data_IF_774409984395
#
_entry.id   IF_774409984395
#
_cell.length_a   1.000
_cell.length_b   1.000
_cell.length_c   1.000
_cell.angle_alpha   90.00
_cell.angle_beta   90.00
_cell.angle_gamma   90.00
#
_symmetry.space_group_name_H-M   'P 1'
#
loop_
_entity.id
_entity.type
_entity.pdbx_description
1 polymer ?
#
# COMPACT_ATOMS: atom_id res chain seq x y z
N UNK A 1 -46.60 -57.20 -17.00
CA UNK A 1 -47.55 -56.00 -16.92
C UNK A 1 -47.22 -54.63 -16.69
N UNK A 2 -46.94 -53.71 -17.53
CA UNK A 2 -47.45 -52.54 -17.99
C UNK A 2 -47.66 -51.65 -16.82
N UNK A 3 -46.74 -50.49 -16.54
CA UNK A 3 -46.81 -49.34 -17.48
C UNK A 3 -45.78 -48.69 -16.83
N UNK A 4 -44.22 -48.02 -17.98
CA UNK A 4 -43.44 -46.67 -17.32
C UNK A 4 -44.59 -45.54 -17.95
N UNK A 5 -44.42 -44.57 -17.12
CA UNK A 5 -44.70 -43.24 -17.14
C UNK A 5 -43.51 -42.67 -16.57
N UNK A 6 -42.49 -41.83 -17.48
CA UNK A 6 -42.97 -40.56 -18.33
C UNK A 6 -42.76 -39.21 -17.82
N UNK A 7 -41.99 -39.15 -16.96
CA UNK A 7 -42.05 -37.68 -16.58
C UNK A 7 -40.80 -36.86 -17.19
N UNK A 8 -41.73 -35.51 -18.22
CA UNK A 8 -40.76 -35.01 -18.88
C UNK A 8 -40.31 -33.55 -18.42
N UNK A 9 -39.28 -33.24 -18.72
CA UNK A 9 -38.17 -32.34 -18.35
C UNK A 9 -38.72 -31.23 -18.34
N UNK A 10 -38.89 -29.84 -17.65
CA UNK A 10 -38.96 -28.72 -18.25
C UNK A 10 -37.88 -27.42 -17.49
N UNK A 11 -37.00 -27.06 -18.43
CA UNK A 11 -35.93 -26.32 -17.29
C UNK A 11 -36.69 -24.80 -17.34
N UNK A 12 -36.38 -24.47 -16.48
CA UNK A 12 -37.28 -22.79 -16.81
C UNK A 12 -36.09 -22.26 -17.21
N UNK A 13 -36.65 -21.62 -18.14
CA UNK A 13 -35.99 -20.20 -19.38
C UNK A 13 -35.27 -19.30 -18.46
N UNK A 14 -33.75 -19.64 -18.85
CA UNK A 14 -32.86 -18.55 -18.86
C UNK A 14 -33.34 -16.88 -19.48
N UNK A 15 -33.89 -15.87 -19.04
CA UNK A 15 -34.32 -14.93 -19.38
C UNK A 15 -32.69 -13.93 -19.55
N UNK A 16 -32.40 -14.07 -21.06
CA UNK A 16 -31.53 -12.98 -21.07
C UNK A 16 -31.90 -11.79 -21.19
N UNK A 17 -31.88 -11.06 -20.30
CA UNK A 17 -31.03 -9.77 -20.32
C UNK A 17 -30.00 -8.80 -21.07
N UNK A 18 -30.72 -8.55 -22.71
CA UNK A 18 -29.93 -7.77 -23.29
C UNK A 18 -29.58 -6.31 -22.49
N UNK A 19 -28.77 -6.04 -21.94
CA UNK A 19 -28.16 -5.15 -21.16
C UNK A 19 -27.57 -4.66 -22.38
N UNK A 20 -28.75 -3.18 -23.36
CA UNK A 20 -28.04 -2.46 -24.07
C UNK A 20 -26.46 -1.84 -23.71
N UNK A 21 -24.99 -2.07 -24.44
CA UNK A 21 -23.88 -1.53 -24.36
C UNK A 21 -24.50 -0.03 -24.71
N UNK A 22 -24.83 0.37 -23.93
CA UNK A 22 -24.24 2.29 -24.47
C UNK A 22 -22.77 2.44 -24.52
N UNK A 23 -22.46 2.37 -25.71
CA UNK A 23 -20.84 2.47 -25.62
C UNK A 23 -20.81 3.81 -25.75
N UNK A 24 -20.15 4.77 -24.45
CA UNK A 24 -20.02 5.63 -23.98
C UNK A 24 -18.99 6.50 -25.12
N UNK A 25 -19.56 7.22 -26.01
CA UNK A 25 -18.83 7.97 -26.83
C UNK A 25 -17.28 8.41 -26.19
N UNK A 26 -16.39 7.83 -26.61
CA UNK A 26 -14.71 8.45 -26.15
C UNK A 26 -14.82 9.55 -26.39
N UNK A 27 -14.22 10.15 -25.25
CA UNK A 27 -14.00 11.48 -25.29
C UNK A 27 -12.90 11.30 -26.43
N UNK A 28 -13.01 12.01 -27.22
CA UNK A 28 -12.48 12.42 -28.45
C UNK A 28 -10.69 13.11 -28.07
N UNK A 29 -9.60 12.37 -27.73
CA UNK A 29 -8.72 12.86 -27.07
C UNK A 29 -8.15 13.59 -28.25
N UNK A 30 -8.31 15.00 -27.81
CA UNK A 30 -7.08 16.47 -28.52
C UNK A 30 -5.60 15.77 -28.65
N UNK A 31 -5.54 15.69 -30.36
CA UNK A 31 -4.37 15.30 -30.58
C UNK A 31 -3.77 16.09 -29.68
N UNK A 32 -2.56 15.73 -28.95
CA UNK A 32 -1.33 16.42 -27.88
C UNK A 32 -0.79 17.05 -29.48
N UNK A 33 -0.36 18.48 -29.21
CA UNK A 33 0.93 18.96 -30.16
C UNK A 33 1.91 19.13 -29.30
N UNK A 34 3.24 17.97 -29.66
CA UNK A 34 4.56 18.29 -29.28
C UNK A 34 5.66 18.50 -30.42
N UNK A 35 6.47 19.39 -29.44
CA UNK A 35 7.72 20.21 -29.84
C UNK A 35 8.55 19.36 -30.90
N UNK A 36 9.06 19.42 -31.88
CA UNK A 36 9.58 18.56 -33.11
C UNK A 36 11.22 18.51 -33.06
N UNK A 37 11.71 19.60 -31.38
CA UNK A 37 13.10 19.54 -30.92
C UNK A 37 13.75 18.56 -30.44
N UNK A 38 15.00 18.33 -30.93
CA UNK A 38 15.47 17.25 -30.34
C UNK A 38 15.86 18.09 -28.78
N UNK A 39 15.47 16.91 -27.83
CA UNK A 39 15.70 17.51 -26.23
C UNK A 39 17.17 17.05 -26.14
N UNK A 40 17.81 17.67 -25.19
CA UNK A 40 19.24 17.62 -24.33
C UNK A 40 19.16 17.49 -23.07
N UNK A 41 20.44 17.00 -22.41
CA UNK A 41 20.32 17.43 -21.30
C UNK A 41 20.60 18.50 -20.59
N UNK A 42 19.85 18.61 -19.33
CA UNK A 42 19.78 20.12 -19.27
C UNK A 42 18.81 20.95 -19.66
N UNK A 43 17.84 20.63 -20.32
CA UNK A 43 16.92 21.31 -20.94
C UNK A 43 15.80 21.91 -20.18
N UNK A 44 15.12 23.13 -20.71
CA UNK A 44 14.02 23.53 -19.60
C UNK A 44 12.73 23.48 -20.42
N UNK A 45 11.62 22.74 -19.92
CA UNK A 45 10.69 22.74 -21.35
C UNK A 45 9.59 23.44 -20.77
N UNK A 46 9.25 24.48 -21.75
CA UNK A 46 8.24 25.18 -21.38
C UNK A 46 6.85 24.59 -22.36
N UNK A 47 6.68 23.55 -23.15
CA UNK A 47 5.92 23.31 -23.81
C UNK A 47 6.24 21.60 -24.20
N UNK A 48 4.77 20.79 -24.33
CA UNK A 48 4.71 19.36 -24.61
C UNK A 48 5.33 19.03 -25.48
N UNK A 49 6.43 18.31 -25.10
CA UNK A 49 7.49 17.24 -25.82
C UNK A 49 7.34 15.98 -25.77
N UNK A 50 8.37 15.24 -26.67
CA UNK A 50 7.86 14.18 -26.96
C UNK A 50 10.11 13.68 -27.47
N UNK A 51 10.57 12.47 -26.38
CA UNK A 51 11.92 12.24 -26.56
C UNK A 51 11.68 11.17 -27.88
N UNK A 52 12.75 11.78 -28.71
CA UNK A 52 12.99 10.92 -29.79
C UNK A 52 14.21 9.82 -29.63
N UNK A 53 15.06 9.66 -28.60
CA UNK A 53 15.92 8.84 -28.21
C UNK A 53 16.37 8.91 -26.70
N UNK A 54 17.13 8.10 -26.45
CA UNK A 54 17.35 7.79 -24.93
C UNK A 54 18.29 9.36 -24.84
N UNK A 55 18.36 10.17 -23.59
CA UNK A 55 19.16 11.00 -22.87
C UNK A 55 20.53 10.31 -22.35
N UNK A 56 21.30 10.37 -22.22
CA UNK A 56 22.72 9.71 -21.10
C UNK A 56 23.26 11.24 -20.62
N UNK A 57 23.00 11.44 -19.40
CA UNK A 57 23.31 12.88 -18.64
C UNK A 57 24.38 12.76 -18.12
N UNK A 58 25.49 13.38 -17.92
CA UNK A 58 26.22 13.77 -16.66
C UNK A 58 25.89 14.12 -15.74
N UNK A 59 26.43 13.41 -14.30
CA UNK A 59 26.25 13.49 -12.89
C UNK A 59 26.62 15.22 -12.36
N UNK A 60 25.47 15.98 -12.81
CA UNK A 60 25.70 17.42 -12.58
C UNK A 60 24.90 17.92 -11.45
N UNK A 61 24.80 18.84 -10.43
CA UNK A 61 23.66 19.54 -10.12
C UNK A 61 22.64 19.62 -10.59
N UNK A 62 22.58 20.40 -12.13
CA UNK A 62 21.86 21.04 -13.11
C UNK A 62 20.55 19.56 -13.32
N UNK A 63 19.64 19.33 -13.45
CA UNK A 63 18.75 18.38 -13.23
C UNK A 63 18.92 17.69 -14.45
N UNK A 64 18.33 16.97 -15.15
CA UNK A 64 18.25 16.00 -16.58
C UNK A 64 17.73 16.60 -17.56
N UNK A 65 16.63 17.13 -16.68
CA UNK A 65 15.51 18.09 -17.74
C UNK A 65 14.53 18.41 -16.39
N UNK A 66 14.09 20.13 -16.93
CA UNK A 66 13.43 20.90 -16.10
C UNK A 66 12.19 20.83 -16.28
N UNK A 67 11.03 20.75 -16.21
CA UNK A 67 9.97 20.76 -16.23
C UNK A 67 9.26 22.37 -15.63
N UNK A 68 9.62 23.80 -16.51
CA UNK A 68 8.86 24.86 -15.91
C UNK A 68 7.60 25.47 -16.29
N UNK A 69 7.00 24.99 -17.30
CA UNK A 69 5.79 25.51 -17.32
C UNK A 69 4.79 24.49 -17.10
N UNK A 70 3.26 25.20 -16.88
CA UNK A 70 2.20 24.42 -15.99
C UNK A 70 1.43 23.92 -17.50
N UNK A 71 0.88 22.22 -16.75
CA UNK A 71 0.05 21.69 -18.26
C UNK A 71 0.73 20.91 -19.04
N UNK A 72 2.46 21.08 -18.99
CA UNK A 72 3.44 20.12 -20.15
C UNK A 72 3.18 18.90 -19.56
N UNK A 73 3.24 18.23 -20.77
CA UNK A 73 3.88 16.87 -21.06
C UNK A 73 4.63 16.63 -21.70
N UNK A 74 5.70 15.60 -20.65
CA UNK A 74 6.59 15.12 -21.41
C UNK A 74 6.71 13.96 -21.43
N UNK A 75 6.34 13.64 -22.60
CA UNK A 75 6.32 11.95 -23.27
C UNK A 75 7.39 11.54 -23.57
N UNK A 76 8.25 10.51 -22.63
CA UNK A 76 9.84 9.73 -22.71
C UNK A 76 9.82 9.16 -24.03
N UNK A 77 8.48 8.71 -24.80
CA UNK A 77 8.40 8.05 -25.68
C UNK A 77 8.83 6.59 -25.81
N UNK A 78 9.11 5.89 -24.88
CA UNK A 78 9.89 4.32 -24.68
C UNK A 78 10.84 4.70 -24.37
N UNK A 79 11.77 5.91 -24.21
CA UNK A 79 13.19 6.47 -23.74
C UNK A 79 13.69 6.12 -22.73
N UNK A 80 14.69 6.44 -22.45
CA UNK A 80 15.44 6.43 -21.46
C UNK A 80 16.24 7.49 -20.86
N UNK A 81 15.97 8.28 -19.84
CA UNK A 81 16.71 9.68 -19.19
C UNK A 81 17.56 8.80 -18.14
N UNK A 82 19.02 8.49 -18.18
CA UNK A 82 19.72 7.81 -17.46
C UNK A 82 21.17 9.05 -17.49
N UNK A 83 21.59 9.05 -15.84
CA UNK A 83 22.81 9.14 -15.70
C UNK A 83 23.77 8.83 -15.78
N UNK A 84 25.38 9.22 -16.25
CA UNK A 84 26.81 8.51 -17.02
C UNK A 84 27.50 9.02 -15.35
N UNK A 85 28.27 8.19 -15.43
CA UNK A 85 29.94 8.22 -14.48
C UNK A 85 29.28 8.15 -13.46
N UNK A 86 30.64 8.31 -12.38
CA UNK A 86 30.14 8.82 -11.28
C UNK A 86 30.45 10.09 -10.56
N UNK A 87 29.31 10.92 -10.57
CA UNK A 87 29.45 11.99 -10.47
C UNK A 87 28.67 12.05 -8.44
N UNK A 88 28.34 13.59 -8.11
CA UNK A 88 28.29 14.19 -7.16
C UNK A 88 26.91 13.19 -6.70
N UNK A 89 26.86 13.04 -5.18
CA UNK A 89 25.99 12.32 -4.79
C UNK A 89 24.40 12.90 -4.88
N UNK A 90 24.49 13.97 -5.01
CA UNK A 90 23.26 15.27 -5.38
C UNK A 90 22.69 14.97 -6.91
N UNK A 91 22.13 14.13 -7.75
CA UNK A 91 21.55 14.61 -8.94
C UNK A 91 20.38 13.97 -9.23
N UNK A 92 19.47 14.99 -10.23
CA UNK A 92 18.16 15.07 -10.48
C UNK A 92 17.87 14.97 -11.80
N UNK A 93 17.37 14.04 -11.75
CA UNK A 93 16.61 13.26 -13.27
C UNK A 93 15.74 14.23 -13.89
N UNK A 94 14.37 14.09 -13.43
CA UNK A 94 13.60 15.20 -14.28
C UNK A 94 13.18 16.12 -12.79
N UNK A 95 13.09 17.02 -13.00
CA UNK A 95 12.29 18.02 -12.26
C UNK A 95 11.44 19.07 -12.58
N UNK A 96 10.00 18.97 -11.96
CA UNK A 96 9.38 19.27 -12.45
C UNK A 96 8.58 20.62 -11.48
N UNK A 97 8.64 21.67 -11.96
CA UNK A 97 8.76 23.60 -10.90
C UNK A 97 7.09 23.34 -10.93
N UNK A 98 6.11 23.32 -11.76
CA UNK A 98 4.95 23.46 -12.10
C UNK A 98 4.05 22.09 -12.39
N UNK A 99 2.58 22.23 -12.36
CA UNK A 99 2.11 21.45 -12.59
C UNK A 99 2.20 20.69 -14.20
N UNK A 100 2.17 19.57 -14.21
CA UNK A 100 2.76 18.34 -15.23
C UNK A 100 2.60 16.98 -15.62
N UNK A 101 2.83 16.35 -16.37
CA UNK A 101 2.64 14.97 -17.22
C UNK A 101 4.09 14.13 -17.60
N UNK A 102 4.38 13.18 -16.86
CA UNK A 102 5.67 12.67 -17.07
C UNK A 102 4.85 11.12 -17.61
N UNK A 103 5.40 10.55 -18.77
CA UNK A 103 4.65 9.23 -19.34
C UNK A 103 5.64 8.66 -20.22
N UNK A 104 5.65 6.99 -20.36
CA UNK A 104 5.48 5.98 -21.02
C UNK A 104 7.38 6.22 -20.74
N UNK A 105 8.36 5.86 -20.33
CA UNK A 105 9.64 5.63 -20.19
C UNK A 105 10.28 5.58 -19.82
N UNK A 106 11.81 5.32 -19.34
CA UNK A 106 12.33 4.94 -17.62
C UNK A 106 13.36 6.39 -17.50
N UNK A 107 13.21 6.72 -16.22
CA UNK A 107 14.38 7.31 -15.39
C UNK A 107 15.55 6.27 -14.52
N UNK A 108 16.34 6.74 -14.66
CA UNK A 108 17.72 5.71 -13.91
C UNK A 108 19.02 6.48 -13.45
N UNK A 109 18.96 5.54 -12.31
CA UNK A 109 20.27 6.00 -11.93
C UNK A 109 20.35 7.24 -11.22
N UNK A 110 19.54 7.85 -10.68
CA UNK A 110 19.82 9.23 -10.77
C UNK A 110 19.85 9.21 -9.07
N UNK A 111 20.77 10.51 -7.83
CA UNK A 111 20.25 10.76 -6.28
C UNK A 111 18.49 10.31 -6.39
N UNK A 112 18.06 11.56 -7.10
CA UNK A 112 16.77 11.94 -7.19
C UNK A 112 15.90 11.59 -8.59
N UNK A 113 15.12 10.54 -8.73
CA UNK A 113 14.66 10.29 -10.10
C UNK A 113 13.53 10.86 -10.73
N UNK A 114 12.66 11.56 -9.83
CA UNK A 114 11.89 12.52 -10.26
C UNK A 114 11.60 13.54 -9.10
N UNK A 115 11.68 14.83 -9.54
CA UNK A 115 11.53 15.19 -8.03
C UNK A 115 9.97 16.59 -8.19
N UNK A 116 9.87 16.82 -7.39
CA UNK A 116 8.21 17.76 -7.77
C UNK A 116 8.17 18.75 -6.63
N UNK A 117 7.44 19.98 -6.85
CA UNK A 117 6.63 20.60 -5.76
C UNK A 117 5.58 21.41 -6.48
N UNK A 118 4.83 20.11 -6.98
CA UNK A 118 3.08 21.00 -7.82
C UNK A 118 2.59 20.12 -7.78
N UNK A 119 1.46 19.91 -8.44
CA UNK A 119 0.61 18.78 -8.57
C UNK A 119 1.31 17.73 -9.85
N UNK A 120 1.80 16.90 -9.61
CA UNK A 120 2.27 15.90 -10.86
C UNK A 120 1.31 14.61 -11.39
N UNK A 121 1.70 14.38 -12.60
CA UNK A 121 1.02 12.70 -12.94
C UNK A 121 2.32 12.09 -13.78
N UNK A 122 2.60 11.10 -13.21
CA UNK A 122 3.44 9.34 -13.65
C UNK A 122 2.83 8.39 -14.18
N UNK A 123 2.90 8.61 -15.49
CA UNK A 123 2.07 7.46 -15.97
C UNK A 123 2.55 6.25 -17.09
N UNK A 124 3.07 5.04 -16.72
CA UNK A 124 3.92 3.92 -17.38
C UNK A 124 5.28 4.64 -17.53
N UNK A 125 5.30 4.96 -16.42
CA UNK A 125 6.93 5.53 -15.93
C UNK A 125 7.25 4.35 -15.04
N UNK A 126 8.92 3.57 -15.40
CA UNK A 126 9.66 2.99 -14.77
C UNK A 126 11.19 4.12 -14.04
N UNK A 127 10.66 4.07 -13.00
CA UNK A 127 11.97 4.46 -11.80
C UNK A 127 12.84 3.41 -11.74
N UNK A 128 14.12 3.00 -12.18
CA UNK A 128 15.11 2.11 -11.85
C UNK A 128 16.01 2.79 -10.69
N UNK A 129 16.89 1.95 -9.91
CA UNK A 129 18.31 1.89 -9.51
C UNK A 129 18.50 3.68 -9.04
N UNK A 130 17.32 4.12 -8.63
CA UNK A 130 18.22 5.85 -8.17
C UNK A 130 18.02 5.57 -6.85
N UNK A 131 18.46 6.59 -6.05
CA UNK A 131 19.22 6.68 -4.75
C UNK A 131 16.92 6.67 -3.72
N UNK A 132 16.41 7.78 -4.41
CA UNK A 132 15.22 8.36 -4.12
C UNK A 132 15.03 7.87 -5.45
N UNK A 133 13.50 7.07 -5.95
CA UNK A 133 13.01 7.16 -7.20
C UNK A 133 12.09 8.84 -7.35
N UNK A 134 10.71 9.08 -5.73
CA UNK A 134 10.70 10.40 -6.04
C UNK A 134 10.59 10.52 -5.05
N UNK A 135 10.43 12.11 -5.45
CA UNK A 135 10.76 13.11 -3.98
C UNK A 135 9.60 14.55 -4.36
N UNK A 136 9.38 14.55 -3.21
CA UNK A 136 8.24 15.91 -2.71
C UNK A 136 9.27 16.88 -2.15
N UNK A 137 9.22 17.93 -2.61
CA UNK A 137 9.80 19.19 -2.41
C UNK A 137 9.07 20.27 -2.03
N UNK A 138 9.13 21.20 -0.96
CA UNK A 138 8.94 22.62 -0.89
C UNK A 138 7.07 22.52 -0.96
N UNK A 139 6.58 22.76 0.30
CA UNK A 139 5.16 23.47 0.45
C UNK A 139 3.77 21.94 0.10
N UNK A 140 3.06 22.12 -0.78
CA UNK A 140 1.52 21.41 -0.90
C UNK A 140 1.45 20.97 -2.08
N UNK A 141 1.39 19.71 -2.50
CA UNK A 141 1.45 19.12 -3.97
C UNK A 141 0.40 17.91 -4.10
N UNK A 142 0.19 17.44 -5.08
CA UNK A 142 -0.36 16.11 -5.37
C UNK A 142 0.43 15.26 -6.01
N UNK A 143 0.29 14.25 -5.85
CA UNK A 143 1.31 12.97 -7.08
C UNK A 143 0.01 11.64 -7.24
N UNK A 144 -0.28 11.88 -8.56
CA UNK A 144 -0.97 10.48 -9.02
C UNK A 144 0.05 10.08 -9.52
N UNK A 145 0.39 8.30 -9.43
CA UNK A 145 1.05 7.38 -10.05
C UNK A 145 0.32 6.07 -10.32
N UNK A 146 0.08 6.21 -11.92
CA UNK A 146 -0.57 5.33 -12.60
C UNK A 146 0.38 4.43 -13.60
N UNK A 147 0.25 2.47 -13.48
CA UNK A 147 0.65 1.96 -14.66
C UNK A 147 2.00 2.31 -14.31
N UNK A 148 2.73 2.40 -13.28
CA UNK A 148 4.35 2.51 -13.21
C UNK A 148 4.83 1.32 -12.28
N UNK A 149 6.49 1.44 -12.71
CA UNK A 149 6.85 0.71 -11.96
C UNK A 149 8.52 1.91 -10.90
N UNK A 150 8.71 1.02 -9.61
CA UNK A 150 9.41 1.54 -9.09
C UNK A 150 10.25 0.32 -8.59
N UNK A 151 11.78 0.47 -8.46
CA UNK A 151 12.58 -0.96 -8.15
C UNK A 151 14.27 -0.44 -8.01
N UNK A 152 14.59 -1.51 -7.44
CA UNK A 152 16.10 -1.25 -6.58
C UNK A 152 16.38 0.18 -6.39
N UNK A 153 15.49 1.19 -6.04
CA UNK A 153 15.79 2.22 -5.30
C UNK A 153 15.73 2.20 -3.84
N UNK A 154 17.19 2.92 -3.12
CA UNK A 154 17.15 2.83 -1.86
C UNK A 154 15.73 3.50 -1.24
N UNK A 155 15.24 4.08 -1.75
CA UNK A 155 13.80 5.05 -1.13
C UNK A 155 13.11 4.95 -2.59
N UNK A 156 11.97 4.37 -2.74
CA UNK A 156 10.61 4.60 -3.69
C UNK A 156 10.51 5.68 -4.06
N UNK A 157 9.79 5.96 -2.81
CA UNK A 157 8.77 7.33 -2.18
C UNK A 157 9.70 8.31 -1.49
N UNK A 158 9.60 9.86 -1.34
CA UNK A 158 10.19 10.11 0.00
C UNK A 158 9.45 11.99 -0.42
N UNK A 159 10.01 12.31 0.85
CA UNK A 159 9.60 14.06 0.93
C UNK A 159 10.38 14.46 2.03
N UNK A 160 10.84 16.24 1.71
CA UNK A 160 11.31 16.93 2.80
C UNK A 160 10.52 16.73 4.30
N UNK A 161 11.46 16.25 4.79
CA UNK A 161 10.56 16.26 6.12
C UNK A 161 10.43 17.56 6.90
N UNK A 162 8.88 17.60 7.47
CA UNK A 162 8.40 18.53 8.14
C UNK A 162 8.25 20.11 7.65
N UNK A 163 8.31 19.59 5.61
CA UNK A 163 8.28 20.75 4.98
C UNK A 163 6.83 20.61 4.20
N UNK A 164 6.44 19.41 3.46
CA UNK A 164 5.83 19.01 2.21
C UNK A 164 4.56 18.37 2.90
N UNK A 165 3.50 18.67 2.47
CA UNK A 165 2.32 17.87 2.97
C UNK A 165 1.40 17.54 1.53
N UNK A 166 0.54 16.86 1.32
CA UNK A 166 -0.47 16.81 -0.21
C UNK A 166 -1.38 15.32 0.19
N UNK A 167 -1.54 15.16 -1.56
CA UNK A 167 -2.27 14.00 -1.22
C UNK A 167 -1.40 12.76 -2.59
N UNK A 168 -1.15 11.70 -2.43
CA UNK A 168 -0.51 10.43 -2.90
C UNK A 168 -1.83 9.99 -3.54
N UNK A 169 -2.00 9.23 -4.73
CA UNK A 169 -2.68 7.96 -5.47
C UNK A 169 -1.73 7.54 -6.26
N UNK A 170 -1.78 5.61 -6.18
CA UNK A 170 -1.04 5.15 -6.36
C UNK A 170 -1.95 4.17 -7.13
N UNK A 171 -2.08 3.98 -8.64
CA UNK A 171 -2.39 2.79 -9.20
C UNK A 171 -2.22 2.14 -10.40
N UNK A 172 -2.16 0.87 -9.90
CA UNK A 172 -1.80 -0.35 -10.78
C UNK A 172 -0.26 -0.12 -10.99
N UNK A 173 0.37 -0.12 -9.74
CA UNK A 173 2.28 0.10 -10.09
C UNK A 173 2.27 -0.61 -9.07
N UNK A 174 3.64 -1.13 -9.26
CA UNK A 174 4.52 -2.00 -8.85
C UNK A 174 6.26 -1.61 -7.97
N UNK A 175 5.83 -1.77 -6.63
CA UNK A 175 7.20 -1.17 -6.15
C UNK A 175 7.86 -2.22 -5.67
N UNK A 176 8.77 -3.06 -6.31
CA UNK A 176 10.06 -4.23 -6.13
C UNK A 176 11.29 -3.76 -5.92
N UNK A 177 12.12 -4.31 -4.89
CA UNK A 177 13.49 -4.54 -4.34
C UNK A 177 13.66 -3.20 -4.18
N UNK A 178 13.26 -2.30 -3.38
CA UNK A 178 13.51 -1.09 -2.83
C UNK A 178 14.03 -1.52 -1.20
N UNK A 179 14.56 -0.94 -0.94
CA UNK A 179 15.06 -0.39 0.73
C UNK A 179 13.72 -0.02 1.18
N UNK A 180 13.21 1.25 1.34
CA UNK A 180 11.69 1.91 1.66
C UNK A 180 11.05 1.31 0.12
N UNK A 181 10.09 1.22 -0.34
CA UNK A 181 8.86 1.36 -0.68
C UNK A 181 8.54 2.97 -1.25
N UNK A 182 7.58 2.81 0.01
CA UNK A 182 6.82 4.59 0.10
C UNK A 182 7.25 4.65 2.04
N UNK A 183 7.52 6.35 1.64
CA UNK A 183 7.96 7.10 3.47
C UNK A 183 7.19 8.54 2.89
N UNK A 184 5.59 8.11 3.87
CA UNK A 184 4.54 8.93 3.74
C UNK A 184 4.33 10.28 3.82
N UNK A 185 5.16 10.65 4.68
CA UNK A 185 5.42 11.83 5.57
C UNK A 185 3.63 12.67 5.77
N UNK A 186 3.62 13.80 6.09
CA UNK A 186 2.55 14.46 5.80
C UNK A 186 1.20 14.43 4.77
N UNK A 187 1.67 13.19 4.28
CA UNK A 187 0.86 12.88 3.27
C UNK A 187 -0.43 12.03 3.19
N UNK A 188 -2.06 12.48 2.94
CA UNK A 188 -3.10 11.74 2.60
C UNK A 188 -3.07 10.51 1.39
N UNK A 189 -2.69 9.11 1.77
CA UNK A 189 -2.27 8.33 0.47
C UNK A 189 -3.44 7.58 0.68
N UNK A 190 -3.42 7.18 -0.95
CA UNK A 190 -4.48 6.29 -1.59
C UNK A 190 -3.40 4.90 -2.22
N UNK A 191 -3.64 4.36 -1.65
CA UNK A 191 -3.04 2.90 -2.87
C UNK A 191 -4.31 1.86 -3.44
N UNK A 192 -4.30 1.63 -4.63
CA UNK A 192 -4.77 1.09 -5.41
C UNK A 192 -4.58 -0.19 -6.30
N UNK A 193 -4.72 -1.66 -6.60
CA UNK A 193 -4.59 -2.43 -7.61
C UNK A 193 -3.03 -2.24 -7.69
N UNK A 194 -2.01 -1.98 -6.83
CA UNK A 194 -0.44 -2.02 -6.70
C UNK A 194 -0.31 -3.39 -5.89
N UNK A 195 1.33 -3.44 -6.46
CA UNK A 195 1.66 -4.56 -5.71
C UNK A 195 3.03 -4.46 -5.01
N UNK A 196 3.13 -4.39 -4.07
CA UNK A 196 4.75 -4.37 -2.98
C UNK A 196 5.10 -5.59 -2.84
N UNK A 197 6.30 -5.63 -3.87
CA UNK A 197 7.09 -7.17 -3.84
C UNK A 197 8.52 -7.26 -3.52
N UNK A 198 9.10 -8.33 -2.42
CA UNK A 198 10.27 -8.44 -2.32
C UNK A 198 11.44 -6.97 -1.53
N UNK A 199 10.70 -5.84 -0.91
CA UNK A 199 10.97 -4.84 -0.33
C UNK A 199 11.54 -5.22 1.05
N UNK A 200 12.74 -4.13 1.23
CA UNK A 200 13.13 -4.51 3.02
C UNK A 200 11.61 -4.06 3.93
N UNK A 201 11.40 -3.06 3.29
CA UNK A 201 10.33 -2.30 4.14
C UNK A 201 9.37 -1.70 3.23
N UNK A 202 7.93 -2.14 3.41
CA UNK A 202 7.31 -1.96 2.14
C UNK A 202 5.86 -0.32 2.22
N UNK A 203 6.17 -0.07 3.69
CA UNK A 203 5.39 1.26 4.49
C UNK A 203 5.99 1.72 5.14
N UNK A 204 6.30 3.18 5.18
CA UNK A 204 6.79 3.87 6.83
C UNK A 204 5.73 5.29 6.65
N UNK A 205 5.09 4.86 7.71
CA UNK A 205 3.89 6.29 8.01
C UNK A 205 4.54 7.06 9.06
N UNK A 206 4.51 8.49 9.12
CA UNK A 206 5.16 9.42 9.85
C UNK A 206 3.92 10.42 9.54
N UNK A 207 2.91 10.62 10.70
CA UNK A 207 1.97 12.09 10.51
C UNK A 207 1.13 11.79 9.42
N UNK A 208 0.86 10.54 8.74
CA UNK A 208 0.12 10.84 7.42
C UNK A 208 -0.67 9.85 7.47
N UNK A 209 -1.41 9.56 6.53
CA UNK A 209 -2.82 8.60 6.21
C UNK A 209 -2.54 7.78 5.14
N UNK A 210 -3.00 6.39 5.50
CA UNK A 210 -2.72 5.38 4.42
C UNK A 210 -4.09 4.52 3.96
N UNK A 211 -4.50 4.62 2.95
CA UNK A 211 -5.89 3.49 2.51
C UNK A 211 -5.02 2.85 1.21
N UNK A 212 -5.54 1.57 1.43
CA UNK A 212 -5.13 0.61 0.56
C UNK A 212 -6.07 -0.10 0.17
N UNK A 213 -6.08 -0.38 -1.08
CA UNK A 213 -7.67 -1.09 -1.60
C UNK A 213 -6.85 -2.29 -2.56
N UNK A 214 -7.66 -3.48 -2.82
CA UNK A 214 -7.53 -4.47 -3.85
C UNK A 214 -5.59 -4.47 -3.93
N UNK A 215 -4.60 -4.49 -3.13
CA UNK A 215 -3.20 -4.47 -2.87
C UNK A 215 -2.30 -5.56 -2.48
N UNK A 216 -1.40 -5.97 -3.12
CA UNK A 216 -0.85 -7.10 -2.51
C UNK A 216 0.65 -6.51 -2.15
N UNK A 217 0.55 -7.28 -0.98
CA UNK A 217 2.26 -6.94 -0.29
C UNK A 217 2.78 -8.65 0.15
N UNK A 218 4.02 -8.65 -0.69
CA UNK A 218 4.57 -9.99 -0.78
C UNK A 218 5.78 -10.23 -0.93
N UNK A 219 6.37 -10.68 0.03
CA UNK A 219 7.87 -11.34 0.09
C UNK A 219 9.00 -10.23 0.35
N UNK A 220 7.86 -9.15 1.38
CA UNK A 220 8.58 -8.04 1.64
C UNK A 220 9.48 -8.97 3.35
N UNK A 221 10.74 -7.99 3.39
CA UNK A 221 11.28 -8.24 4.88
C UNK A 221 10.21 -7.92 5.79
N UNK A 222 9.76 -6.70 5.94
CA UNK A 222 8.89 -5.83 6.84
C UNK A 222 7.54 -5.02 5.86
N UNK A 223 6.10 -5.27 6.07
CA UNK A 223 5.25 -4.85 5.69
C UNK A 223 5.08 -3.35 5.73
N UNK A 224 5.43 -2.91 7.10
CA UNK A 224 5.29 -1.82 7.41
C UNK A 224 5.89 -1.26 8.80
N UNK A 225 6.87 -0.42 8.77
CA UNK A 225 7.19 0.24 10.46
C UNK A 225 6.50 2.12 10.21
N UNK A 226 5.52 1.53 11.57
CA UNK A 226 5.03 2.55 11.96
C UNK A 226 5.14 3.07 13.86
N UNK A 227 6.29 3.51 13.86
CA UNK A 227 6.92 3.75 15.47
C UNK A 227 6.04 4.78 15.58
N UNK A 228 5.47 4.75 17.39
CA UNK A 228 5.05 5.77 17.78
C UNK A 228 6.02 6.55 18.32
N UNK A 229 5.75 8.00 18.20
CA UNK A 229 6.63 8.84 19.00
C UNK A 229 5.81 9.57 19.72
N UNK A 230 6.66 9.87 21.41
CA UNK A 230 6.19 10.13 22.14
C UNK A 230 5.15 11.64 21.86
N UNK A 231 5.02 11.75 21.13
CA UNK A 231 4.79 13.58 21.07
C UNK A 231 3.31 13.62 20.10
N UNK A 232 2.72 12.56 20.67
CA UNK A 232 1.06 12.19 19.69
C UNK A 232 1.33 13.05 17.93
N UNK A 233 1.77 13.93 17.86
CA UNK A 233 1.64 14.65 16.17
C UNK A 233 2.43 13.86 15.28
N UNK A 234 2.95 12.87 15.40
CA UNK A 234 4.28 11.85 14.83
C UNK A 234 3.84 10.64 14.91
N UNK A 235 2.64 10.63 14.63
CA UNK A 235 2.29 9.08 13.99
C UNK A 235 1.04 8.63 12.76
N UNK A 236 1.10 7.48 12.59
CA UNK A 236 -0.11 7.01 11.47
C UNK A 236 -1.42 6.71 11.95
N UNK A 237 -1.66 7.99 11.53
CA UNK A 237 -3.19 8.30 11.71
C UNK A 237 -4.45 7.88 11.14
N UNK A 238 -3.59 6.99 9.93
CA UNK A 238 -4.87 6.53 9.93
C UNK A 238 -4.31 5.56 8.71
N UNK A 239 -4.86 4.12 9.25
CA UNK A 239 -4.08 2.87 8.17
C UNK A 239 -4.94 2.00 8.09
N UNK A 240 -5.61 1.96 6.99
CA UNK A 240 -6.70 1.28 6.10
C UNK A 240 -6.24 0.08 5.32
N UNK A 241 -6.69 -1.09 5.90
CA UNK A 241 -6.67 -2.55 4.09
C UNK A 241 -8.12 -2.91 3.85
N UNK A 242 -8.31 -2.96 2.85
CA UNK A 242 -9.17 -3.18 2.07
C UNK A 242 -9.23 -4.32 1.05
N UNK A 243 -9.53 -5.36 1.45
CA UNK A 243 -9.97 -6.69 -0.28
C UNK A 243 -8.12 -6.97 -0.55
N UNK A 244 -7.40 -6.95 0.31
CA UNK A 244 -6.09 -6.81 0.04
C UNK A 244 -5.35 -8.17 0.09
N UNK A 245 -4.19 -8.45 0.11
CA UNK A 245 -3.17 -9.39 0.03
C UNK A 245 -1.67 -9.13 1.06
N UNK A 246 -1.93 -9.66 2.05
CA UNK A 246 -0.29 -9.60 2.79
C UNK A 246 0.10 -10.98 2.63
N UNK A 247 0.87 -11.19 2.63
CA UNK A 247 1.44 -13.01 1.95
C UNK A 247 2.92 -13.09 1.64
N UNK A 248 3.62 -13.93 2.75
CA UNK A 248 4.90 -14.45 2.13
C UNK A 248 5.69 -13.33 2.99
N UNK A 249 5.24 -12.35 3.41
CA UNK A 249 6.01 -11.47 4.11
C UNK A 249 7.16 -12.36 5.61
N UNK A 250 8.50 -11.80 5.33
CA UNK A 250 8.97 -12.49 6.89
C UNK A 250 8.59 -11.48 8.12
N UNK A 251 8.04 -10.69 8.13
CA UNK A 251 7.14 -10.21 9.59
C UNK A 251 6.56 -9.00 8.70
N UNK A 252 5.58 -8.68 10.32
CA UNK A 252 4.73 -7.45 9.47
C UNK A 252 5.46 -6.04 9.82
N UNK A 253 5.96 -6.13 10.95
CA UNK A 253 7.08 -4.76 11.31
C UNK A 253 8.52 -5.21 11.24
N UNK A 254 9.18 -3.71 11.61
CA UNK A 254 10.80 -3.95 11.32
C UNK A 254 10.93 -4.42 12.86
N UNK A 255 12.56 -5.16 12.97
CA UNK A 255 13.13 -5.81 14.12
C UNK A 255 12.95 -5.01 15.56
N UNK A 256 13.22 -3.43 14.80
CA UNK A 256 13.29 -2.37 15.91
C UNK A 256 11.82 -1.98 16.31
N UNK A 257 10.77 -1.94 15.21
CA UNK A 257 9.51 -1.66 15.57
C UNK A 257 8.44 -2.89 15.30
N UNK A 258 8.71 -4.17 15.99
CA UNK A 258 7.81 -4.76 15.60
C UNK A 258 6.30 -5.05 15.93
N UNK A 259 5.37 -3.74 16.60
CA UNK A 259 4.35 -3.70 17.10
C UNK A 259 3.95 -2.59 16.03
N UNK A 260 2.67 -2.57 15.35
CA UNK A 260 2.45 -1.96 14.34
C UNK A 260 1.73 -0.76 15.46
N UNK A 261 1.85 0.58 15.48
CA UNK A 261 1.28 1.65 16.14
C UNK A 261 0.58 2.73 15.45
N UNK A 262 -0.57 2.78 15.01
CA UNK A 262 -1.71 3.47 14.58
C UNK A 262 -2.70 4.10 15.10
N UNK A 263 -2.97 5.20 14.74
CA UNK A 263 -3.97 5.52 16.29
C UNK A 263 -5.60 5.20 15.76
N UNK A 264 -5.93 5.16 14.43
CA UNK A 264 -6.78 4.49 13.34
C UNK A 264 -6.26 3.01 12.62
N UNK A 265 -7.05 2.23 13.06
CA UNK A 265 -6.32 0.99 12.39
C UNK A 265 -8.02 0.00 11.56
N UNK A 266 -8.05 -0.25 10.52
CA UNK A 266 -8.86 -0.66 9.88
C UNK A 266 -8.75 -1.40 8.81
N UNK A 267 -8.84 -2.86 9.04
CA UNK A 267 -8.71 -4.38 8.04
C UNK A 267 -9.85 -4.85 7.83
N UNK A 268 -10.19 -5.11 6.39
CA UNK A 268 -11.48 -5.91 6.22
C UNK A 268 -11.43 -6.07 4.58
N UNK A 269 -11.68 -7.75 4.83
CA UNK A 269 -11.99 -8.88 3.78
C UNK A 269 -10.25 -9.12 2.97
N UNK A 270 -9.03 -8.62 4.25
CA UNK A 270 -8.27 -9.06 3.41
C UNK A 270 -7.58 -10.19 3.76
N UNK A 271 -6.93 -10.79 3.04
CA UNK A 271 -5.84 -12.37 3.15
C UNK A 271 -4.30 -11.92 3.67
N UNK A 272 -4.74 -12.61 4.94
CA UNK A 272 -3.25 -12.66 5.71
C UNK A 272 -2.56 -13.83 5.85
N UNK A 273 -1.93 -14.40 4.95
CA UNK A 273 -1.09 -15.61 4.99
C UNK A 273 0.31 -16.18 4.22
N UNK A 274 1.15 -16.99 5.37
CA UNK A 274 2.10 -17.22 5.14
C UNK A 274 2.59 -16.51 5.27
N UNK A 275 2.61 -15.33 6.46
CA UNK A 275 3.55 -14.92 7.20
C UNK A 275 4.59 -15.03 8.06
N UNK A 276 5.87 -14.96 7.81
CA UNK A 276 6.83 -15.30 9.08
C UNK A 276 6.27 -15.47 10.89
N UNK A 277 5.60 -13.90 10.76
CA UNK A 277 5.38 -14.02 12.11
C UNK A 277 3.14 -13.81 12.18
N UNK A 278 3.01 -13.33 13.12
CA UNK A 278 1.20 -12.95 13.73
C UNK A 278 1.74 -11.32 13.46
N UNK A 279 0.23 -10.62 13.32
CA UNK A 279 0.55 -9.04 13.32
C UNK A 279 0.39 -8.71 14.62
N UNK A 280 1.21 -7.93 14.98
CA UNK A 280 0.73 -7.07 16.62
C UNK A 280 0.27 -5.87 16.49
N UNK A 281 -0.60 -5.42 16.98
CA UNK A 281 -1.60 -4.06 16.94
C UNK A 281 -2.01 -3.04 18.07
N UNK A 282 -0.81 -2.47 18.36
CA UNK A 282 -1.04 -0.86 19.08
C UNK A 282 -1.94 0.08 18.18
N UNK A 283 -3.54 0.26 18.60
CA UNK A 283 -4.05 1.08 18.25
C UNK A 283 -4.86 1.99 19.25
N UNK A 284 -5.34 2.85 18.93
CA UNK A 284 -6.68 3.63 20.10
C UNK A 284 -7.95 2.76 19.17
N UNK A 285 -8.51 3.05 17.79
CA UNK A 285 -9.24 2.88 17.40
C UNK A 285 -9.14 1.69 16.34
N UNK A 286 -9.95 0.74 16.10
CA UNK A 286 -9.64 -0.28 15.53
C UNK A 286 -11.32 -1.09 14.96
N UNK A 287 -11.10 -1.56 13.80
CA UNK A 287 -12.20 -2.00 12.90
C UNK A 287 -11.45 -3.41 12.00
N UNK A 288 -11.61 -4.48 12.92
CA UNK A 288 -11.13 -5.99 11.50
C UNK A 288 -12.07 -6.52 11.71
N UNK A 289 -12.49 -7.28 10.21
CA UNK A 289 -13.70 -7.76 9.61
C UNK A 289 -13.08 -8.75 8.58
N UNK A 290 -13.93 -9.77 8.95
CA UNK A 290 -14.01 -10.61 7.55
C UNK A 290 -12.72 -10.85 6.78
N UNK A 291 -11.26 -10.49 7.63
CA UNK A 291 -10.50 -11.41 7.27
C UNK A 291 -10.30 -12.42 7.16
N UNK A 292 -8.89 -13.12 6.52
CA UNK A 292 -8.28 -14.49 6.45
C UNK A 292 -7.31 -14.73 7.10
N UNK A 293 -6.88 -15.27 8.58
CA UNK A 293 -5.18 -15.16 8.72
C UNK A 293 -4.99 -16.92 8.71
N UNK A 294 -4.36 -16.95 7.67
CA UNK A 294 -4.16 -18.50 7.43
C UNK A 294 -2.42 -19.03 7.42
N UNK A 295 -1.88 -19.94 8.26
CA UNK A 295 -1.03 -20.42 7.79
C UNK A 295 0.53 -19.27 8.35
N UNK A 296 -0.04 -18.40 9.24
CA UNK A 296 0.97 -17.24 9.83
C UNK A 296 1.66 -17.89 11.05
N UNK A 297 3.03 -17.61 11.15
CA UNK A 297 3.30 -17.61 12.97
C UNK A 297 2.92 -17.60 13.51
N UNK A 298 1.44 -16.47 13.34
CA UNK A 298 0.57 -15.99 14.62
C UNK A 298 -0.35 -15.65 13.92
N UNK A 299 -1.62 -15.60 14.38
CA UNK A 299 -2.52 -14.39 14.07
C UNK A 299 -2.42 -13.58 14.54
N UNK A 300 -3.70 -12.59 15.34
CA UNK A 300 -3.81 -11.16 15.49
C UNK A 300 -3.59 -10.70 17.08
N UNK A 301 -2.58 -10.32 17.40
CA UNK A 301 -1.99 -9.81 18.57
C UNK A 301 -2.71 -8.56 19.10
N UNK A 302 -3.50 -7.81 20.20
CA UNK A 302 -3.71 -6.43 20.11
C UNK A 302 -3.60 -6.12 21.35
N UNK A 303 -3.15 -4.69 21.47
CA UNK A 303 -2.47 -3.98 22.49
C UNK A 303 -3.03 -2.40 22.69
N UNK A 304 -2.87 -1.90 23.81
CA UNK A 304 -2.78 -0.51 23.93
C UNK A 304 -1.82 0.26 22.97
N UNK A 305 -2.50 1.27 22.83
CA UNK A 305 -1.19 2.57 22.10
C UNK A 305 0.03 2.91 23.71
N UNK A 306 1.02 2.77 23.46
CA UNK A 306 1.89 3.15 24.23
C UNK A 306 1.73 4.76 24.76
N UNK A 307 0.88 5.39 24.41
CA UNK A 307 0.39 7.06 25.17
C UNK A 307 1.03 7.36 26.72
N UNK A 308 0.91 8.21 27.18
CA UNK A 308 1.08 9.18 28.42
C UNK A 308 0.31 8.42 28.99
N UNK A 309 -0.92 8.57 29.07
CA UNK A 309 -2.29 8.00 29.75
C UNK A 309 -2.69 6.85 28.49
N UNK A 310 -2.61 5.58 28.65
CA UNK A 310 -3.12 4.97 27.54
C UNK A 310 -4.31 4.35 27.92
N UNK A 311 -5.06 5.10 26.99
CA UNK A 311 -6.49 4.84 26.43
C UNK A 311 -6.59 3.56 25.88
N UNK A 312 -7.40 2.66 26.65
CA UNK A 312 -8.18 1.43 25.83
C UNK A 312 -8.37 1.11 24.38
N UNK A 313 -7.42 0.28 24.00
CA UNK A 313 -7.96 -0.25 22.41
C UNK A 313 -9.11 -0.83 22.44
N UNK A 314 -10.09 0.20 21.54
CA UNK A 314 -11.50 -0.23 21.38
C UNK A 314 -12.13 -0.38 19.48
N UNK A 315 -13.27 -1.23 19.69
CA UNK A 315 -13.75 -1.69 18.40
C UNK A 315 -13.58 -3.09 18.66
N UNK A 316 -14.46 -3.17 16.81
CA UNK A 316 -15.05 -4.18 16.62
C UNK A 316 -14.16 -5.51 15.82
N UNK A 317 -13.77 -6.42 16.50
CA UNK A 317 -12.92 -7.19 16.14
C UNK A 317 -14.29 -8.84 15.15
N UNK A 318 -14.68 -8.47 14.04
CA UNK A 318 -15.81 -10.00 13.61
C UNK A 318 -15.48 -10.34 12.80
N UNK A 319 -15.92 -11.26 12.95
CA UNK A 319 -16.37 -12.50 11.43
C UNK A 319 -14.85 -12.66 10.99
N UNK A 320 -13.71 -12.92 11.62
CA UNK A 320 -12.64 -13.16 10.60
C UNK A 320 -12.51 -14.43 11.10
N UNK A 321 -11.56 -14.89 10.17
CA UNK A 321 -11.42 -16.67 10.49
C UNK A 321 -9.62 -16.90 10.41
N UNK A 322 -9.34 -17.70 12.17
CA UNK A 322 -7.95 -17.84 12.19
C UNK A 322 -7.43 -19.34 11.81
N UNK A 323 -7.07 -19.71 11.29
CA UNK A 323 -6.95 -20.92 10.48
C UNK A 323 -5.10 -21.72 10.74
N UNK A 324 -5.37 -22.29 11.33
CA UNK A 324 -3.54 -23.20 11.19
C UNK A 324 -2.65 -22.25 11.48
N UNK A 325 -2.76 -21.24 12.28
CA UNK A 325 -1.60 -20.17 12.49
C UNK A 325 -0.29 -20.39 13.83
N UNK A 326 0.61 -20.18 14.08
CA UNK A 326 2.01 -21.37 14.25
C UNK A 326 1.69 -20.40 15.85
N UNK A 327 0.44 -19.37 16.48
CA UNK A 327 0.66 -19.35 17.75
C UNK A 327 -0.96 -19.18 18.11
N UNK A 328 -1.21 -18.10 18.75
CA UNK A 328 -2.95 -17.79 18.97
C UNK A 328 -3.34 -17.63 17.54
N UNK A 329 -4.87 -17.65 17.78
CA UNK A 329 -5.48 -17.26 16.64
C UNK A 329 -6.21 -15.80 16.72
N UNK A 330 -6.42 -15.67 17.98
CA UNK A 330 -6.35 -13.63 18.35
C UNK A 330 -6.45 -13.31 19.57
N UNK A 331 -5.47 -13.13 19.94
CA UNK A 331 -4.71 -12.85 21.16
C UNK A 331 -5.25 -11.19 21.51
N UNK A 332 -5.57 -10.64 23.28
CA UNK A 332 -5.86 -9.25 23.53
C UNK A 332 -5.04 -9.77 25.08
N UNK A 333 -4.42 -8.40 24.92
CA UNK A 333 -3.42 -8.10 26.12
C UNK A 333 -4.24 -6.94 27.09
N UNK A 334 -3.74 -7.71 28.37
CA UNK A 334 -3.91 -6.46 29.25
C UNK A 334 -4.20 -5.12 29.11
N UNK A 335 -5.56 -4.61 29.25
CA UNK A 335 -5.67 -3.20 28.85
C UNK A 335 -6.56 -2.79 27.42
N UNK A 336 -6.24 -3.68 26.88
CA UNK A 336 -7.06 -3.25 25.57
C UNK A 336 -8.55 -4.45 25.84
N UNK A 337 -9.87 -3.61 24.93
CA UNK A 337 -11.27 -3.92 25.22
C UNK A 337 -11.72 -3.84 24.39
N UNK A 338 -11.72 -4.59 23.49
CA UNK A 338 -12.26 -5.03 22.05
C UNK A 338 -13.40 -5.67 21.87
N UNK A 339 -14.35 -5.74 21.39
CA UNK A 339 -15.51 -6.46 20.91
C UNK A 339 -15.50 -7.36 20.09
N UNK A 340 -15.13 -8.72 20.56
CA UNK A 340 -15.14 -9.60 19.88
C UNK A 340 -16.63 -10.36 19.44
N UNK A 341 -16.64 -10.58 18.02
CA UNK A 341 -18.25 -11.32 17.49
C UNK A 341 -17.78 -12.34 16.30
N UNK A 342 -18.20 -13.32 16.28
CA UNK A 342 -18.53 -14.36 15.08
C UNK A 342 -16.93 -14.79 14.70
N UNK A 343 -15.94 -14.47 15.36
CA UNK A 343 -14.44 -15.19 15.13
C UNK A 343 -14.79 -16.58 14.63
N UNK A 344 -13.79 -17.39 13.73
CA UNK A 344 -13.30 -18.41 13.71
C UNK A 344 -11.82 -18.66 13.70
N UNK A 345 -11.90 -19.46 14.79
CA UNK A 345 -10.63 -20.40 15.31
C UNK A 345 -10.10 -21.57 15.55
N UNK A 346 -9.15 -21.66 14.61
CA UNK A 346 -9.34 -23.65 14.09
C UNK A 346 -7.97 -24.18 13.58
N UNK A 347 -7.50 -25.45 14.34
CA UNK A 347 -6.48 -25.72 14.31
C UNK A 347 -5.03 -24.64 14.63
N UNK A 348 -5.26 -23.71 15.03
CA UNK A 348 -3.81 -23.01 15.91
C UNK A 348 -3.26 -23.67 16.81
N UNK A 349 -1.98 -23.32 16.62
CA UNK A 349 -1.11 -24.14 17.96
C UNK A 349 -1.43 -23.65 19.04
N UNK A 350 -1.70 -22.26 19.01
CA UNK A 350 -2.05 -21.94 20.44
C UNK A 350 -3.47 -21.74 21.05
N UNK A 351 -4.29 -20.75 21.64
CA UNK A 351 -5.55 -20.73 21.63
C UNK A 351 -6.04 -20.52 20.73
N UNK A 352 -7.71 -20.73 20.31
CA UNK A 352 -8.48 -20.38 19.72
C UNK A 352 -8.82 -18.68 20.05
N UNK A 353 -8.99 -18.16 21.03
CA UNK A 353 -8.96 -16.98 21.51
C UNK A 353 -8.55 -16.54 23.08
N UNK A 354 -8.06 -15.80 22.94
CA UNK A 354 -7.11 -15.48 24.54
C UNK A 354 -7.20 -14.02 24.71
N UNK A 355 -8.80 -13.79 25.19
CA UNK A 355 -8.70 -12.32 25.30
C UNK A 355 -10.05 -12.05 26.87
N UNK A 356 -8.82 -12.53 27.79
CA UNK A 356 -9.44 -11.82 29.16
C UNK A 356 -10.27 -10.66 29.36
N UNK A 357 -9.61 -9.63 28.78
CA UNK A 357 -10.08 -8.11 28.99
C UNK A 357 -11.21 -8.21 27.64
N UNK A 358 -11.76 -8.84 26.47
CA UNK A 358 -12.37 -8.15 26.12
C UNK A 358 -13.71 -8.13 25.60
N UNK A 359 -14.91 -7.46 25.32
CA UNK A 359 -16.11 -7.57 25.33
C UNK A 359 -16.82 -8.69 24.79
N UNK A 360 -17.24 -9.76 24.90
CA UNK A 360 -17.99 -10.87 24.19
C UNK A 360 -19.21 -10.11 23.72
N UNK A 361 -19.10 -10.35 22.34
CA UNK A 361 -19.77 -9.98 21.04
C UNK A 361 -20.89 -11.22 20.76
N UNK A 362 -20.51 -12.05 21.19
CA UNK A 362 -21.24 -13.78 20.88
C UNK A 362 -20.81 -14.32 19.84
N UNK A 363 -21.19 -15.49 19.37
CA UNK A 363 -20.99 -16.49 17.93
C UNK A 363 -19.85 -16.77 17.58
N UNK A 364 -18.91 -16.52 18.66
CA UNK A 364 -17.14 -17.09 18.24
C UNK A 364 -17.19 -18.53 18.27
N UNK A 365 -16.16 -18.92 17.54
CA UNK A 365 -16.09 -20.69 17.27
C UNK A 365 -14.50 -21.01 17.12
N UNK A 366 -14.48 -21.77 18.60
CA UNK A 366 -12.98 -22.34 18.84
C UNK A 366 -13.05 -23.78 18.35
N UNK A 367 -12.10 -24.62 17.80
CA UNK A 367 -12.38 -25.73 17.22
C UNK A 367 -10.69 -26.35 16.87
N UNK A 368 -9.98 -27.16 17.76
CA UNK A 368 -8.53 -27.93 17.52
C UNK A 368 -7.77 -27.33 17.65
N UNK A 369 -7.72 -25.88 18.38
CA UNK A 369 -6.70 -25.45 18.64
C UNK A 369 -5.58 -26.54 20.04
N UNK A 370 -4.17 -26.15 20.28
CA UNK A 370 -3.56 -26.73 20.49
C UNK A 370 -3.50 -26.35 22.55
N UNK A 371 -3.49 -24.70 22.25
CA UNK A 371 -4.22 -24.80 23.98
C UNK A 371 -5.30 -24.53 24.75
N UNK A 372 -6.19 -24.48 23.55
CA UNK A 372 -7.55 -24.42 24.15
C UNK A 372 -8.11 -23.79 23.40
N UNK A 373 -9.52 -23.80 23.47
CA UNK A 373 -10.51 -22.68 22.93
C UNK A 373 -10.86 -21.13 22.85
N UNK A 374 -11.06 -20.90 23.93
CA UNK A 374 -11.17 -19.47 24.50
C UNK A 374 -11.26 -18.98 25.79
N UNK A 375 -10.77 -17.63 25.89
CA UNK A 375 -10.33 -17.12 27.31
C UNK A 375 -11.11 -15.89 27.43
N UNK A 376 -12.12 -15.50 28.09
CA UNK A 376 -12.64 -14.20 28.05
C UNK A 376 -13.60 -13.95 27.69
N UNK A 377 -14.17 -14.80 26.35
CA UNK A 377 -15.47 -14.87 25.72
C UNK A 377 -15.93 -16.42 25.58
N UNK A 378 -16.88 -16.28 25.15
CA UNK A 378 -17.63 -17.67 24.67
C UNK A 378 -17.33 -17.78 23.48
N UNK A 379 -16.83 -19.14 23.24
CA UNK A 379 -16.86 -20.47 22.20
C UNK A 379 -17.68 -21.75 21.77
N UNK A 380 -18.52 -21.54 20.99
CA UNK A 380 -19.17 -22.58 20.12
C UNK A 380 -17.95 -23.75 19.59
N UNK A 381 -18.23 -24.62 20.09
CA UNK A 381 -16.88 -26.17 19.76
C UNK A 381 -16.83 -26.30 18.25
#
# INVERSE_FOLDING_TARGET
>A
MRHIQGGIVTWPLALLLLAATTAKAGAREETEVFEARAVRCGDVLFRNTRLTRDLTCAGTPIPALTIAAPGVVLDLGGHTVRRAGSGPGDTVGIDSQRDSTVRNGTIQGFNRGYTYNATVHLHRVALVGNGVAIFHTLGGGGLLLTDSRVSGSSLGFGSEFDATSGSIDIRGTQFTRNGLALYVDFHDTRISSSTFMSNEIALWCYSGGIHIRSSMFMENASVADLTWSNGRFDNCYELVFENSILANNTAFGTPEDPEWQAFDFQMRNTWVMNNGEGLRLAAQTLDVRGNTWRDNGGGLTLNNLPDFEPVPQEGPVRGNRFTSNGGDGLRVLPGATPTLSNNVCQNNTGWGIHAPTAIDGGGNVARGNGAGGCVGVVCAP
#
